data_IF_382049835156
#
_entry.id   IF_382049835156
#
_cell.length_a   1.000
_cell.length_b   1.000
_cell.length_c   1.000
_cell.angle_alpha   90.00
_cell.angle_beta   90.00
_cell.angle_gamma   90.00
#
_symmetry.space_group_name_H-M   'P 1'
#
loop_
_entity.id
_entity.type
_entity.pdbx_description
1 polymer ?
#
# COMPACT_ATOMS: atom_id res chain seq x y z
N UNK A 1 -22.28 -8.85 -0.58
CA UNK A 1 -21.16 -8.08 -0.90
C UNK A 1 -21.02 -7.00 0.37
N UNK A 2 -22.23 -6.67 1.06
CA UNK A 2 -21.95 -5.28 1.98
C UNK A 2 -21.08 -5.57 3.20
N UNK A 3 -20.94 -6.82 3.81
CA UNK A 3 -20.36 -7.21 5.21
C UNK A 3 -18.56 -7.15 4.86
N UNK A 4 -18.16 -7.41 3.67
CA UNK A 4 -17.13 -7.67 2.89
C UNK A 4 -16.35 -6.00 3.18
N UNK A 5 -17.15 -5.52 2.63
CA UNK A 5 -16.51 -3.94 2.12
C UNK A 5 -16.57 -2.71 3.42
N UNK A 6 -17.50 -3.58 4.27
CA UNK A 6 -17.97 -2.59 5.50
C UNK A 6 -16.87 -2.88 6.66
N UNK A 7 -16.07 -4.31 6.81
CA UNK A 7 -15.14 -4.65 7.62
C UNK A 7 -14.08 -4.34 7.34
N UNK A 8 -13.60 -3.91 6.06
CA UNK A 8 -12.38 -3.44 5.50
C UNK A 8 -12.62 -2.28 6.05
N UNK A 9 -13.72 -1.12 5.42
CA UNK A 9 -13.91 0.45 5.96
C UNK A 9 -13.81 0.41 7.53
N UNK A 10 -14.05 -0.64 8.45
CA UNK A 10 -14.00 -0.72 9.31
C UNK A 10 -12.94 -0.81 10.33
N UNK A 11 -11.72 -1.72 9.63
CA UNK A 11 -10.56 -2.19 9.92
C UNK A 11 -9.52 -1.04 9.46
N UNK A 12 -10.23 -0.34 8.33
CA UNK A 12 -9.04 0.91 7.76
C UNK A 12 -9.30 2.29 8.79
N UNK A 13 -10.76 2.14 9.35
CA UNK A 13 -10.94 3.38 10.36
C UNK A 13 -10.13 3.01 11.82
N UNK A 14 -10.03 1.83 12.15
CA UNK A 14 -9.76 1.42 13.36
C UNK A 14 -8.10 1.66 13.52
N UNK A 15 -7.44 2.11 14.85
CA UNK A 15 -5.75 2.50 14.76
C UNK A 15 -5.47 1.49 14.53
N UNK A 16 -5.63 -0.17 13.99
CA UNK A 16 -4.41 -0.69 13.99
C UNK A 16 -4.29 -0.75 12.36
N UNK A 17 -5.58 -0.55 11.91
CA UNK A 17 -5.80 -0.44 10.14
C UNK A 17 -4.79 0.97 9.57
N UNK A 18 -5.33 2.07 10.44
CA UNK A 18 -4.53 3.25 10.35
C UNK A 18 -3.12 3.07 10.79
N UNK A 19 -2.72 2.32 11.19
CA UNK A 19 -1.05 2.08 11.51
C UNK A 19 -0.69 1.85 10.37
N UNK A 20 -1.13 0.97 9.85
CA UNK A 20 -0.90 -0.16 8.38
C UNK A 20 -1.09 0.92 7.17
N UNK A 21 -2.21 1.61 7.21
CA UNK A 21 -2.16 2.35 6.43
C UNK A 21 -0.83 3.48 6.38
N UNK A 22 -0.40 3.98 7.24
CA UNK A 22 0.59 4.96 7.74
C UNK A 22 1.50 4.19 7.83
N UNK A 23 2.18 3.20 7.80
CA UNK A 23 3.36 2.69 7.55
C UNK A 23 3.62 2.30 6.16
N UNK A 24 2.50 1.60 5.49
CA UNK A 24 2.90 1.87 4.06
C UNK A 24 2.57 3.33 3.29
N UNK A 25 1.96 4.04 3.56
CA UNK A 25 1.79 5.74 3.31
C UNK A 25 3.31 6.08 3.45
N UNK A 26 4.07 5.94 4.82
CA UNK A 26 5.72 6.36 4.80
C UNK A 26 6.61 5.39 3.92
N UNK A 27 6.39 4.29 3.99
CA UNK A 27 7.42 3.13 2.92
C UNK A 27 7.07 4.07 1.50
N UNK A 28 5.84 4.33 1.29
CA UNK A 28 5.61 4.43 -0.52
C UNK A 28 6.05 6.39 -0.77
N UNK A 29 6.09 7.02 0.58
CA UNK A 29 5.75 8.45 0.27
C UNK A 29 7.78 8.87 0.69
N UNK A 30 8.33 7.54 0.76
CA UNK A 30 9.55 7.69 0.76
C UNK A 30 10.15 7.69 -0.96
N UNK A 31 10.75 8.90 -1.34
CA UNK A 31 10.77 9.19 -2.62
C UNK A 31 12.29 7.88 -3.15
N UNK A 32 13.08 7.63 -2.14
CA UNK A 32 14.14 7.18 -2.63
C UNK A 32 13.40 5.12 -2.59
N UNK A 33 12.54 5.13 -1.91
CA UNK A 33 11.72 3.81 -1.85
C UNK A 33 11.05 3.50 -3.48
N UNK A 34 10.11 5.16 -3.80
CA UNK A 34 9.66 4.98 -4.70
C UNK A 34 10.53 4.83 -6.42
N UNK A 35 11.48 5.29 -6.25
CA UNK A 35 12.62 5.08 -7.11
C UNK A 35 12.70 3.70 -7.11
N UNK A 36 12.98 2.94 -6.22
CA UNK A 36 13.17 1.40 -6.32
C UNK A 36 12.20 0.80 -6.61
N UNK A 37 10.99 1.07 -6.22
CA UNK A 37 10.34 0.57 -6.66
C UNK A 37 9.50 0.18 -7.90
N UNK A 38 9.84 1.80 -8.66
CA UNK A 38 9.84 1.76 -10.02
C UNK A 38 10.83 1.18 -10.30
N UNK A 39 12.29 1.13 -10.57
CA UNK A 39 13.38 0.45 -11.15
C UNK A 39 12.83 -1.55 -11.21
N UNK A 40 12.15 -1.75 -9.94
CA UNK A 40 11.57 -2.78 -9.95
C UNK A 40 10.53 -3.28 -10.67
N UNK A 41 9.62 -2.86 -10.51
CA UNK A 41 8.52 -2.61 -11.78
C UNK A 41 8.49 -2.68 -13.39
N UNK A 42 9.47 -1.63 -13.38
CA UNK A 42 9.98 -1.49 -14.77
C UNK A 42 11.07 -2.65 -15.57
N UNK A 43 11.61 -3.65 -14.30
CA UNK A 43 12.07 -4.77 -14.72
C UNK A 43 11.51 -6.10 -15.04
N UNK A 44 9.93 -6.13 -14.21
CA UNK A 44 9.33 -6.86 -14.01
C UNK A 44 8.30 -6.44 -15.19
N UNK A 45 8.13 -5.53 -15.72
CA UNK A 45 7.28 -4.89 -17.15
C UNK A 45 8.05 -5.26 -17.87
N UNK A 46 9.67 -5.08 -18.08
CA UNK A 46 10.10 -5.22 -19.55
C UNK A 46 10.68 -6.97 -19.44
N UNK A 47 10.05 -7.89 -19.06
CA UNK A 47 9.90 -9.24 -19.10
C UNK A 47 9.07 -9.93 -19.55
N UNK A 48 8.42 -9.12 -19.93
CA UNK A 48 7.30 -10.06 -21.19
C UNK A 48 7.67 -9.79 -22.51
#
# INVERSE_FOLDING_TARGET
>A
MAGILSKIKQFARSPQGRRTIEQARRASADPRRRAQAQRLLGKLRGRR
#
